data_IF_740501350702
#
_entry.id   IF_740501350702
#
_cell.length_a   1.000
_cell.length_b   1.000
_cell.length_c   1.000
_cell.angle_alpha   90.00
_cell.angle_beta   90.00
_cell.angle_gamma   90.00
#
_symmetry.space_group_name_H-M   'P 1'
#
loop_
_entity.id
_entity.type
_entity.pdbx_description
1 polymer ?
#
# COMPACT_ATOMS: atom_id res chain seq x y z
N UNK A 1 -30.53 18.19 -16.37
CA UNK A 1 -30.51 17.43 -15.26
C UNK A 1 -29.39 17.22 -15.48
N UNK A 2 -29.19 15.70 -15.94
CA UNK A 2 -27.74 15.01 -16.09
C UNK A 2 -26.51 15.76 -16.52
N UNK A 3 -26.59 16.75 -17.45
CA UNK A 3 -25.00 17.53 -17.81
C UNK A 3 -25.30 19.11 -17.04
N UNK A 4 -25.80 19.36 -16.18
CA UNK A 4 -25.79 19.96 -15.07
C UNK A 4 -24.68 19.21 -13.96
N UNK A 5 -25.14 17.60 -13.27
CA UNK A 5 -24.56 17.11 -12.49
C UNK A 5 -22.94 16.49 -13.17
N UNK A 6 -23.00 16.74 -14.28
CA UNK A 6 -21.64 16.40 -15.01
C UNK A 6 -20.92 17.35 -14.22
N UNK A 7 -21.07 18.67 -14.91
CA UNK A 7 -20.47 19.49 -14.75
C UNK A 7 -20.62 19.88 -13.01
N UNK A 8 -20.96 19.52 -12.01
CA UNK A 8 -20.78 19.40 -11.06
C UNK A 8 -19.81 18.68 -10.25
N UNK A 9 -19.73 17.65 -11.55
CA UNK A 9 -18.31 16.52 -10.81
C UNK A 9 -17.23 16.93 -11.51
N UNK A 10 -17.03 17.29 -12.36
CA UNK A 10 -15.81 17.80 -13.22
C UNK A 10 -15.31 19.26 -12.56
N UNK A 11 -16.40 20.16 -11.90
CA UNK A 11 -15.68 21.46 -10.72
C UNK A 11 -15.39 20.26 -9.70
N UNK A 12 -15.78 19.72 -8.80
CA UNK A 12 -15.29 18.99 -7.94
C UNK A 12 -13.66 18.74 -8.24
N UNK A 13 -13.52 18.11 -9.33
CA UNK A 13 -12.17 17.39 -9.87
C UNK A 13 -11.65 18.71 -9.62
N UNK A 14 -11.70 19.89 -10.19
CA UNK A 14 -11.34 20.56 -10.41
C UNK A 14 -10.75 21.62 -9.40
N UNK A 15 -11.76 21.59 -8.01
CA UNK A 15 -11.30 21.87 -7.03
C UNK A 15 -9.84 21.14 -5.95
N UNK A 16 -10.27 19.79 -6.65
CA UNK A 16 -9.14 18.85 -5.99
C UNK A 16 -7.54 19.11 -6.75
N UNK A 17 -7.84 19.83 -7.86
CA UNK A 17 -6.14 19.64 -8.26
C UNK A 17 -5.84 21.10 -7.76
N UNK A 18 -6.77 22.36 -7.74
CA UNK A 18 -6.49 23.53 -7.04
C UNK A 18 -5.96 22.92 -5.70
N UNK A 19 -6.41 22.43 -4.70
CA UNK A 19 -5.98 22.34 -3.63
C UNK A 19 -4.63 21.89 -3.53
N UNK A 20 -4.43 21.14 -4.55
CA UNK A 20 -2.57 20.75 -4.12
C UNK A 20 -1.59 21.72 -4.85
N UNK A 21 -1.92 22.54 -5.09
CA UNK A 21 -1.13 23.65 -5.10
C UNK A 21 -1.67 24.62 -4.66
N UNK A 22 -2.26 24.90 -2.95
CA UNK A 22 -2.36 25.90 -1.94
C UNK A 22 -1.68 25.33 -1.01
N UNK A 23 -1.88 26.40 0.22
CA UNK A 23 -1.48 26.20 1.33
C UNK A 23 -2.78 25.40 2.23
N UNK A 24 -2.41 24.99 2.99
CA UNK A 24 -3.50 23.89 4.00
C UNK A 24 -4.93 24.54 4.33
N UNK A 25 -4.96 25.69 4.72
CA UNK A 25 -6.33 26.49 5.08
C UNK A 25 -7.29 26.60 3.41
N UNK A 26 -6.17 26.80 2.23
CA UNK A 26 -7.11 26.82 1.48
C UNK A 26 -7.41 26.04 0.48
N UNK A 27 -6.58 24.57 1.07
CA UNK A 27 -6.61 23.40 0.24
C UNK A 27 -8.12 22.96 0.86
N UNK A 28 -8.03 22.86 2.40
CA UNK A 28 -9.45 22.43 3.18
C UNK A 28 -10.52 23.29 2.29
N UNK A 29 -10.49 24.73 1.97
CA UNK A 29 -11.34 25.23 1.15
C UNK A 29 -12.36 24.74 0.42
N UNK A 30 -11.00 24.46 -0.65
CA UNK A 30 -11.49 23.42 -1.81
C UNK A 30 -11.75 21.96 -2.13
N UNK A 31 -11.40 21.30 -1.03
CA UNK A 31 -11.86 19.91 -0.81
C UNK A 31 -13.33 19.97 -0.33
N UNK A 32 -13.80 21.04 0.56
CA UNK A 32 -15.22 21.21 0.69
C UNK A 32 -16.13 21.55 -0.05
N UNK A 33 -15.59 22.75 -0.84
CA UNK A 33 -16.72 22.93 -2.05
C UNK A 33 -16.56 21.47 -3.12
N UNK A 34 -15.57 21.21 -3.43
CA UNK A 34 -15.65 19.84 -4.26
C UNK A 34 -16.61 18.89 -3.50
N UNK A 35 -16.82 18.41 -2.29
CA UNK A 35 -17.58 17.42 -1.57
C UNK A 35 -19.06 18.06 -1.76
N UNK A 36 -19.10 19.48 -1.60
CA UNK A 36 -20.62 20.47 -1.77
C UNK A 36 -21.41 19.62 -3.17
N UNK A 37 -19.95 20.08 -4.03
CA UNK A 37 -20.29 20.07 -5.30
C UNK A 37 -20.94 18.78 -6.08
N UNK A 38 -20.02 17.46 -5.57
CA UNK A 38 -20.70 15.97 -5.13
C UNK A 38 -22.14 15.99 -5.01
N UNK A 39 -22.17 16.61 -3.83
CA UNK A 39 -24.00 16.36 -3.44
C UNK A 39 -24.45 16.96 -3.87
N UNK A 40 -24.14 17.78 -5.01
CA UNK A 40 -25.37 18.53 -5.66
C UNK A 40 -25.51 17.94 -6.68
N UNK A 41 -24.38 17.20 -7.37
CA UNK A 41 -24.40 16.55 -8.59
C UNK A 41 -25.07 15.16 -8.74
N UNK A 42 -25.15 14.66 -7.45
CA UNK A 42 -25.96 13.50 -6.93
C UNK A 42 -27.71 13.84 -6.76
N UNK A 43 -27.95 14.89 -6.29
CA UNK A 43 -29.32 15.65 -6.42
C UNK A 43 -29.78 15.62 -7.12
N UNK A 44 -29.11 16.48 -8.55
CA UNK A 44 -29.28 16.85 -9.84
C UNK A 44 -29.75 15.48 -10.68
N UNK A 45 -28.86 14.09 -10.77
CA UNK A 45 -28.74 12.93 -10.93
C UNK A 45 -30.36 12.46 -10.57
N UNK A 46 -30.72 12.31 -9.24
CA UNK A 46 -31.41 11.58 -8.53
C UNK A 46 -32.73 12.75 -9.36
N UNK A 47 -33.31 13.60 -9.46
CA UNK A 47 -34.14 14.50 -9.96
C UNK A 47 -34.20 13.95 -11.19
N UNK A 48 -33.04 13.85 -12.12
CA UNK A 48 -33.26 13.27 -13.44
C UNK A 48 -33.61 11.68 -13.81
N UNK A 49 -33.65 10.97 -12.93
CA UNK A 49 -33.91 9.40 -13.17
C UNK A 49 -32.78 9.33 -13.57
N UNK A 50 -31.36 9.57 -13.50
CA UNK A 50 -30.07 9.19 -14.14
C UNK A 50 -30.05 7.21 -13.88
N UNK A 51 -29.40 6.78 -14.97
CA UNK A 51 -28.78 5.91 -14.56
C UNK A 51 -28.44 5.28 -13.66
N UNK A 52 -28.09 4.03 -13.39
CA UNK A 52 -27.13 3.81 -11.97
C UNK A 52 -25.13 3.81 -11.95
N UNK A 53 -24.97 3.63 -13.50
CA UNK A 53 -23.41 4.02 -13.89
C UNK A 53 -23.29 5.50 -13.58
N UNK A 54 -24.08 6.75 -13.75
CA UNK A 54 -23.86 8.06 -13.76
C UNK A 54 -23.74 8.44 -12.33
N UNK A 55 -24.60 7.45 -11.29
CA UNK A 55 -24.88 7.41 -10.19
C UNK A 55 -22.82 6.98 -9.28
N UNK A 56 -22.97 5.93 -10.00
CA UNK A 56 -21.81 5.40 -9.38
C UNK A 56 -20.40 6.08 -9.69
N UNK A 57 -20.36 7.06 -11.04
CA UNK A 57 -18.97 7.82 -11.76
C UNK A 57 -19.14 9.17 -10.51
N UNK A 58 -20.22 9.82 -10.04
CA UNK A 58 -20.28 10.68 -8.87
C UNK A 58 -19.92 10.19 -7.76
N UNK A 59 -20.34 8.93 -7.34
CA UNK A 59 -20.18 8.65 -5.67
C UNK A 59 -18.42 8.18 -5.95
N UNK A 60 -17.95 7.53 -7.23
CA UNK A 60 -16.28 7.30 -7.21
C UNK A 60 -15.66 8.25 -6.68
N UNK A 61 -16.50 9.71 -7.62
CA UNK A 61 -15.79 11.43 -7.60
C UNK A 61 -16.07 11.77 -6.13
N UNK A 62 -16.68 11.76 -5.49
CA UNK A 62 -16.42 11.78 -3.98
C UNK A 62 -15.86 10.88 -3.04
N UNK A 63 -15.84 9.47 -3.20
CA UNK A 63 -14.94 8.74 -2.34
C UNK A 63 -13.72 9.25 -2.89
N UNK A 64 -12.98 9.32 -4.04
CA UNK A 64 -11.94 9.67 -4.84
C UNK A 64 -11.32 11.38 -3.71
N UNK A 65 -12.40 12.37 -3.81
CA UNK A 65 -12.30 13.29 -2.86
C UNK A 65 -11.98 13.53 -1.45
N UNK A 66 -12.74 12.68 -0.47
CA UNK A 66 -12.44 11.85 0.49
C UNK A 66 -11.00 11.51 0.94
N UNK A 67 -10.65 10.93 0.19
CA UNK A 67 -9.37 9.63 -0.25
C UNK A 67 -8.17 10.95 -0.11
N UNK A 68 -8.29 12.10 -1.01
CA UNK A 68 -7.30 13.01 -1.44
C UNK A 68 -7.30 13.79 -0.04
N UNK A 69 -8.08 14.50 -0.04
CA UNK A 69 -8.41 15.24 1.39
C UNK A 69 -7.73 14.89 2.69
N UNK A 70 -7.84 13.41 2.86
CA UNK A 70 -7.31 12.35 4.28
C UNK A 70 -6.11 12.53 3.67
N UNK A 71 -5.40 12.39 2.57
CA UNK A 71 -4.16 12.46 2.46
C UNK A 71 -3.07 13.69 2.40
N UNK A 72 -4.26 14.64 1.93
CA UNK A 72 -3.47 15.78 2.19
C UNK A 72 -3.32 16.65 4.01
N UNK A 73 -4.48 16.22 4.49
CA UNK A 73 -4.12 16.40 5.93
C UNK A 73 -3.44 15.20 7.02
N UNK A 74 -3.17 14.50 6.45
CA UNK A 74 -2.33 13.35 6.68
C UNK A 74 -0.85 13.90 6.39
N UNK A 75 -0.33 14.53 5.82
CA UNK A 75 0.73 15.72 5.68
C UNK A 75 0.68 16.83 6.31
N UNK A 76 -0.38 17.61 6.45
CA UNK A 76 -0.31 18.61 6.77
C UNK A 76 -1.02 19.10 8.16
N UNK A 77 -1.08 18.29 9.22
CA UNK A 77 -2.01 18.48 10.47
C UNK A 77 -1.79 16.87 11.38
N UNK A 78 -1.49 17.48 12.47
CA UNK A 78 -1.73 16.16 13.34
C UNK A 78 -3.02 16.03 14.05
N UNK A 79 -3.96 16.34 12.76
CA UNK A 79 -5.44 15.76 13.40
C UNK A 79 -6.12 14.48 13.03
N UNK A 80 -5.66 13.91 14.26
CA UNK A 80 -5.62 12.02 13.88
C UNK A 80 -7.10 11.66 13.31
N UNK A 81 -8.23 12.35 13.98
CA UNK A 81 -9.41 12.30 14.30
C UNK A 81 -9.71 12.48 12.68
N UNK A 82 -9.55 13.27 12.53
CA UNK A 82 -9.66 14.63 11.01
C UNK A 82 -9.84 13.44 9.80
N UNK A 83 -8.26 13.29 9.99
CA UNK A 83 -7.60 11.95 8.61
C UNK A 83 -8.20 10.45 8.69
N UNK A 84 -9.03 9.95 9.97
CA UNK A 84 -9.43 9.08 9.97
C UNK A 84 -10.50 8.67 9.67
N UNK A 85 -11.35 9.72 9.57
CA UNK A 85 -13.10 9.91 9.38
C UNK A 85 -12.90 10.36 7.84
N UNK A 86 -12.12 11.12 7.35
CA UNK A 86 -12.30 10.96 5.75
C UNK A 86 -11.42 9.63 5.15
N UNK A 87 -10.67 8.93 5.42
CA UNK A 87 -10.21 7.61 4.94
C UNK A 87 -11.72 6.79 5.12
N UNK A 88 -11.91 6.47 6.71
CA UNK A 88 -13.46 5.53 6.87
C UNK A 88 -14.48 6.60 5.56
N UNK A 89 -14.68 7.31 5.13
CA UNK A 89 -15.61 7.90 4.21
C UNK A 89 -15.20 7.41 2.62
N UNK A 90 -14.15 7.55 2.46
CA UNK A 90 -13.84 6.83 1.06
C UNK A 90 -14.01 5.52 1.31
N UNK A 91 -13.57 4.69 1.81
CA UNK A 91 -13.61 2.83 2.39
C UNK A 91 -15.15 2.89 1.75
N UNK A 92 -15.73 3.39 3.44
CA UNK A 92 -17.23 2.65 2.51
C UNK A 92 -17.47 2.86 1.48
N UNK A 93 -17.55 4.11 1.02
CA UNK A 93 -17.77 4.35 -0.67
C UNK A 93 -17.40 3.46 -1.07
N UNK A 94 -15.90 2.88 -1.30
CA UNK A 94 -15.35 1.82 -2.24
C UNK A 94 -16.00 0.57 -2.48
N UNK A 95 -16.31 0.62 -0.92
CA UNK A 95 -16.98 -0.82 -0.82
C UNK A 95 -18.23 -1.02 -1.20
N UNK A 96 -18.99 0.26 -0.92
CA UNK A 96 -20.67 -0.10 -1.48
C UNK A 96 -20.41 0.01 -3.35
N UNK A 97 -19.57 0.72 -3.82
CA UNK A 97 -19.37 0.82 -5.29
C UNK A 97 -18.78 -0.63 -6.11
N UNK A 98 -18.44 -1.60 -4.74
CA UNK A 98 -17.21 -2.69 -5.34
C UNK A 98 -15.79 -2.60 -5.91
N UNK A 99 -15.58 -1.45 -5.72
CA UNK A 99 -14.42 -1.45 -6.34
C UNK A 99 -13.30 -1.64 -5.47
N UNK A 100 -12.60 -3.04 -5.47
CA UNK A 100 -11.52 -3.99 -4.97
C UNK A 100 -10.48 -3.03 -5.05
N UNK A 101 -9.93 -2.51 -6.02
CA UNK A 101 -8.79 -1.73 -6.68
C UNK A 101 -8.57 -0.03 -5.23
N UNK A 102 -9.88 0.39 -5.38
CA UNK A 102 -9.48 1.76 -4.78
C UNK A 102 -10.02 1.20 -3.28
N UNK A 103 -10.27 0.15 -2.84
CA UNK A 103 -10.45 -0.46 -1.46
C UNK A 103 -9.20 -0.51 -1.03
N UNK A 104 -8.43 -1.64 -1.93
CA UNK A 104 -6.64 -1.96 -1.57
C UNK A 104 -6.12 -0.32 -1.57
N UNK A 105 -6.23 0.42 -2.27
CA UNK A 105 -5.53 1.78 -2.87
C UNK A 105 -5.88 2.76 -0.87
N UNK A 106 -6.91 2.45 -0.63
CA UNK A 106 -7.53 3.48 0.39
C UNK A 106 -6.77 2.94 2.12
N UNK A 107 -6.85 1.32 2.05
CA UNK A 107 -6.11 0.81 3.33
C UNK A 107 -4.38 0.78 3.09
N UNK A 108 -3.83 0.48 1.70
CA UNK A 108 -2.77 0.97 1.81
C UNK A 108 -2.13 2.35 2.01
N UNK A 109 -2.90 3.21 1.57
CA UNK A 109 -2.68 4.96 2.19
C UNK A 109 -2.87 4.52 3.95
N UNK A 110 -3.74 4.47 3.82
CA UNK A 110 -4.14 4.15 6.08
C UNK A 110 -3.16 3.63 5.64
N UNK A 111 -2.17 2.55 6.22
CA UNK A 111 -1.37 1.75 6.65
C UNK A 111 0.10 2.68 6.46
N UNK A 112 -0.23 3.92 5.47
CA UNK A 112 1.42 4.33 5.07
C UNK A 112 0.98 5.32 6.14
N UNK A 113 0.23 6.32 6.17
CA UNK A 113 -0.22 7.32 7.47
C UNK A 113 0.36 6.89 8.95
N UNK A 114 -0.30 5.64 9.27
CA UNK A 114 0.20 4.96 10.36
C UNK A 114 1.45 4.58 11.14
N UNK A 115 2.34 4.31 9.82
CA UNK A 115 3.68 4.22 9.45
C UNK A 115 4.40 5.35 9.59
N UNK A 116 4.17 6.35 9.10
CA UNK A 116 5.30 7.68 8.68
C UNK A 116 5.00 8.41 9.78
N UNK A 117 3.83 7.98 10.82
CA UNK A 117 4.19 9.26 11.93
C UNK A 117 5.44 9.34 13.26
N UNK A 118 5.78 10.45 13.30
CA UNK A 118 7.09 10.81 14.23
C UNK A 118 7.18 9.48 15.28
N UNK A 119 6.07 9.33 15.85
CA UNK A 119 5.90 8.33 17.46
C UNK A 119 5.17 7.03 16.75
N UNK A 120 6.65 5.50 16.77
CA UNK A 120 6.00 5.14 16.54
C UNK A 120 5.16 3.93 17.78
N UNK A 121 4.11 4.08 17.83
CA UNK A 121 3.78 3.03 19.29
C UNK A 121 3.54 2.01 18.61
N UNK A 122 3.58 0.72 19.67
CA UNK A 122 3.36 -0.45 18.74
C UNK A 122 1.78 -0.92 18.42
N UNK A 123 0.90 -0.08 19.07
CA UNK A 123 -0.64 -0.18 18.75
C UNK A 123 -0.77 0.61 17.26
N UNK A 124 0.21 1.38 16.87
CA UNK A 124 -0.01 2.40 15.64
C UNK A 124 0.87 1.36 14.74
N UNK A 125 1.82 0.68 15.10
CA UNK A 125 3.05 -0.39 14.15
C UNK A 125 1.62 -1.28 13.93
N UNK A 126 1.06 -2.28 14.47
CA UNK A 126 -0.08 -3.59 14.65
C UNK A 126 -1.14 -2.72 13.71
N UNK A 127 -1.92 -1.68 13.58
CA UNK A 127 -2.73 -1.12 13.14
C UNK A 127 -2.49 -0.62 11.30
N UNK A 128 -0.94 -0.36 11.36
CA UNK A 128 -0.21 -0.21 10.16
C UNK A 128 -0.62 -1.26 9.23
N UNK A 129 0.60 -2.42 10.08
CA UNK A 129 0.22 -3.87 9.88
C UNK A 129 -0.86 -4.50 8.82
N UNK A 130 -2.26 -4.28 10.11
CA UNK A 130 -3.49 -5.09 9.67
C UNK A 130 -4.26 -3.95 8.26
N UNK A 131 -3.37 -2.98 7.83
CA UNK A 131 -3.78 -1.96 7.20
C UNK A 131 -3.30 -2.42 5.51
N UNK A 132 -1.72 -2.88 5.62
CA UNK A 132 -1.18 -3.52 4.62
C UNK A 132 -1.48 -4.80 4.23
N UNK A 133 -2.43 -5.76 5.04
CA UNK A 133 -2.79 -6.78 5.15
C UNK A 133 -3.99 -6.88 4.56
N UNK A 134 -5.07 -6.04 4.78
CA UNK A 134 -5.88 -5.96 4.12
C UNK A 134 -5.89 -5.30 2.47
N UNK A 135 -4.92 -4.50 2.50
CA UNK A 135 -4.54 -4.01 0.80
C UNK A 135 -4.27 -5.16 0.29
N UNK A 136 -3.16 -6.07 0.72
CA UNK A 136 -3.06 -7.51 -0.03
C UNK A 136 -4.31 -8.46 0.24
N UNK A 137 -4.93 -8.66 0.99
CA UNK A 137 -6.41 -9.31 0.64
C UNK A 137 -7.06 -8.70 -0.55
N UNK A 138 -7.28 -7.53 -0.89
CA UNK A 138 -8.02 -7.37 -2.20
C UNK A 138 -6.80 -7.06 -3.03
N UNK A 139 -5.88 -6.54 -3.28
CA UNK A 139 -5.00 -6.60 -4.25
C UNK A 139 -4.49 -8.36 -4.90
N UNK A 140 -4.20 -9.13 -3.91
CA UNK A 140 -3.74 -10.57 -4.17
C UNK A 140 -5.15 -11.38 -5.53
N UNK A 141 -6.11 -10.68 -5.45
CA UNK A 141 -7.41 -11.09 -6.20
C UNK A 141 -7.64 -10.08 -8.16
N UNK A 142 -6.68 -8.81 -7.81
CA UNK A 142 -6.98 -7.81 -8.87
C UNK A 142 -5.73 -7.17 -9.73
N UNK A 143 -4.41 -7.21 -9.10
CA UNK A 143 -3.06 -6.34 -9.70
C UNK A 143 -1.74 -7.16 -9.11
N UNK A 144 -1.29 -7.40 -9.43
CA UNK A 144 0.25 -8.01 -8.87
C UNK A 144 1.21 -7.10 -9.69
N UNK A 145 1.85 -6.00 -9.27
CA UNK A 145 2.77 -4.85 -10.12
C UNK A 145 3.32 -4.15 -8.97
N UNK A 146 4.03 -3.06 -9.09
CA UNK A 146 4.79 -1.82 -8.80
C UNK A 146 3.74 -2.07 -6.96
N UNK A 147 2.45 -1.42 -7.14
CA UNK A 147 1.88 -0.90 -5.76
C UNK A 147 2.10 -2.46 -4.83
N UNK A 148 1.82 -3.95 -5.33
CA UNK A 148 1.98 -5.03 -4.72
C UNK A 148 3.24 -4.97 -3.88
N UNK A 149 4.35 -5.32 -4.64
CA UNK A 149 5.63 -5.44 -3.80
C UNK A 149 6.25 -3.78 -3.00
N UNK A 150 6.12 -2.64 -2.97
CA UNK A 150 5.80 -1.47 -2.27
C UNK A 150 4.97 -1.69 -0.72
N UNK A 151 3.91 -2.60 -1.17
CA UNK A 151 3.17 -3.16 0.13
C UNK A 151 3.94 -4.20 1.05
N UNK A 152 4.31 -5.75 0.17
CA UNK A 152 5.00 -6.38 0.69
C UNK A 152 6.53 -5.61 1.55
N UNK A 153 7.24 -4.67 1.04
CA UNK A 153 8.57 -4.30 1.60
C UNK A 153 8.45 -3.63 2.82
N UNK A 154 6.88 -2.60 2.68
CA UNK A 154 6.80 -1.88 3.94
C UNK A 154 6.24 -2.67 4.91
N UNK A 155 5.68 -3.71 4.69
CA UNK A 155 5.22 -4.65 5.63
C UNK A 155 6.10 -5.57 6.30
N UNK A 156 7.01 -6.12 5.68
CA UNK A 156 8.56 -6.57 5.82
C UNK A 156 9.22 -5.56 6.65
N UNK A 157 9.43 -4.37 6.22
CA UNK A 157 10.02 -3.75 7.62
C UNK A 157 9.87 -2.87 8.69
N UNK A 158 7.84 -2.86 8.90
CA UNK A 158 7.06 -3.14 10.07
C UNK A 158 7.24 -4.41 11.06
N UNK A 159 7.46 -5.74 10.06
CA UNK A 159 8.17 -6.57 10.89
C UNK A 159 9.48 -6.61 11.59
N UNK A 160 10.47 -6.74 10.95
CA UNK A 160 11.88 -6.66 10.70
C UNK A 160 12.46 -5.63 12.32
N UNK A 161 11.21 -4.45 12.64
CA UNK A 161 11.81 -3.31 13.36
C UNK A 161 11.43 -4.11 14.78
N UNK A 162 11.17 -5.39 14.89
CA UNK A 162 10.88 -6.23 16.16
C UNK A 162 12.53 -6.76 16.74
N UNK A 163 12.93 -7.35 17.98
CA UNK A 163 13.73 -7.90 18.37
C UNK A 163 13.45 -9.62 18.35
N UNK A 164 12.44 -9.61 17.83
CA UNK A 164 11.74 -11.52 18.11
C UNK A 164 12.31 -11.62 16.69
N UNK A 165 13.39 -13.03 16.53
CA UNK A 165 13.34 -13.90 15.50
C UNK A 165 12.58 -14.22 14.87
N UNK A 166 10.92 -14.44 15.51
CA UNK A 166 9.72 -14.82 14.45
C UNK A 166 9.65 -13.73 13.66
N UNK A 167 9.21 -12.38 14.16
CA UNK A 167 8.63 -11.35 13.19
C UNK A 167 9.73 -11.22 12.55
N UNK A 168 11.25 -11.57 12.55
CA UNK A 168 12.54 -11.26 11.35
C UNK A 168 12.21 -12.05 10.21
N UNK A 169 11.99 -13.54 10.82
CA UNK A 169 11.67 -14.29 10.16
C UNK A 169 10.11 -14.22 8.88
N UNK A 170 9.61 -13.64 9.54
CA UNK A 170 8.04 -13.28 9.11
C UNK A 170 8.26 -12.33 7.69
N UNK A 171 9.26 -11.02 8.44
CA UNK A 171 9.72 -10.23 7.08
C UNK A 171 10.38 -10.43 6.40
N UNK A 172 11.33 -11.97 6.37
CA UNK A 172 12.11 -12.40 5.21
C UNK A 172 10.98 -12.81 4.36
N UNK A 173 10.12 -13.52 4.76
CA UNK A 173 8.93 -14.66 4.23
C UNK A 173 8.08 -13.22 3.01
N UNK A 174 7.55 -12.23 3.80
CA UNK A 174 6.88 -11.20 3.09
C UNK A 174 8.06 -10.83 1.94
N UNK A 175 8.85 -10.64 2.13
CA UNK A 175 9.80 -10.02 0.75
C UNK A 175 9.85 -11.04 -0.12
N UNK A 176 9.78 -12.51 0.39
CA UNK A 176 9.88 -13.04 -0.72
C UNK A 176 8.64 -13.62 -1.40
N UNK A 177 7.69 -13.17 -0.68
CA UNK A 177 6.05 -12.95 -1.88
C UNK A 177 6.18 -12.16 -2.56
N UNK A 178 6.86 -11.28 -2.93
CA UNK A 178 6.99 -10.67 -4.18
C UNK A 178 7.51 -10.73 -5.15
N UNK A 179 8.11 -12.37 -5.21
CA UNK A 179 8.59 -13.38 -6.30
C UNK A 179 7.00 -13.64 -7.46
N UNK A 180 5.66 -12.98 -6.92
CA UNK A 180 4.59 -13.48 -7.36
C UNK A 180 4.44 -12.08 -8.45
N UNK A 181 4.77 -10.89 -7.90
CA UNK A 181 4.90 -9.66 -9.22
C UNK A 181 6.20 -9.91 -10.00
N UNK A 182 7.72 -10.65 -9.76
CA UNK A 182 8.78 -10.36 -10.61
C UNK A 182 8.78 -11.69 -12.03
N UNK A 183 7.81 -12.85 -11.20
CA UNK A 183 7.89 -13.97 -11.89
C UNK A 183 6.83 -13.09 -13.43
N UNK A 184 6.08 -12.53 -13.05
CA UNK A 184 5.16 -11.81 -14.01
C UNK A 184 5.54 -10.52 -14.90
N UNK A 185 7.17 -9.75 -14.41
CA UNK A 185 7.05 -8.57 -14.69
C UNK A 185 7.29 -8.31 -16.17
N UNK A 186 7.36 -9.53 -16.89
CA UNK A 186 7.10 -9.20 -18.60
C UNK A 186 6.29 -9.24 -19.10
N UNK A 187 4.57 -9.49 -17.94
CA UNK A 187 3.41 -9.50 -18.45
C UNK A 187 2.85 -8.28 -18.49
N UNK A 188 3.69 -7.02 -17.60
CA UNK A 188 3.35 -5.71 -16.96
C UNK A 188 3.20 -4.94 -17.98
N UNK A 189 3.12 -3.54 -17.92
CA UNK A 189 3.17 -2.38 -18.48
C UNK A 189 4.97 -1.86 -18.79
N UNK A 190 5.45 -1.47 -19.83
CA UNK A 190 6.77 -1.18 -19.64
C UNK A 190 7.57 -0.03 -18.42
N UNK A 191 6.58 0.89 -17.93
CA UNK A 191 6.72 1.26 -16.86
C UNK A 191 6.81 0.88 -15.63
N UNK A 192 5.82 -0.07 -15.56
CA UNK A 192 5.46 -1.26 -14.29
C UNK A 192 7.14 -2.19 -14.09
N UNK A 193 7.31 -2.60 -15.43
CA UNK A 193 8.84 -3.11 -15.52
C UNK A 193 9.86 -2.38 -14.99
N UNK A 194 10.27 -1.07 -15.55
CA UNK A 194 11.20 -0.25 -14.83
C UNK A 194 10.71 -0.15 -13.61
N UNK A 195 10.29 0.38 -12.92
CA UNK A 195 9.91 0.71 -11.88
C UNK A 195 10.14 -0.83 -11.07
N UNK A 196 9.69 -1.71 -11.22
CA UNK A 196 10.25 -3.49 -10.75
C UNK A 196 11.45 -3.58 -10.29
N UNK A 197 11.92 -3.71 -11.66
CA UNK A 197 13.30 -3.75 -12.09
C UNK A 197 14.28 -2.69 -10.93
N UNK A 198 13.67 -1.37 -10.91
CA UNK A 198 14.40 -0.42 -10.16
C UNK A 198 14.24 -1.01 -8.76
N UNK A 199 13.39 -1.57 -8.27
CA UNK A 199 13.42 -1.68 -6.76
C UNK A 199 14.09 -3.21 -6.34
N UNK A 200 14.03 -4.15 -7.33
CA UNK A 200 14.88 -4.98 -6.71
C UNK A 200 16.43 -5.28 -6.27
N UNK A 201 17.24 -4.56 -6.79
CA UNK A 201 18.32 -3.68 -5.90
C UNK A 201 18.37 -3.81 -4.32
N UNK A 202 17.11 -2.57 -3.81
CA UNK A 202 17.10 -2.66 -2.64
C UNK A 202 16.12 -3.59 -1.88
N UNK A 203 15.41 -4.09 -2.67
CA UNK A 203 15.03 -5.83 -2.06
C UNK A 203 15.73 -6.98 -2.22
N UNK A 204 16.97 -6.78 -2.75
CA UNK A 204 18.37 -7.73 -2.53
C UNK A 204 18.66 -7.29 -1.11
N UNK A 205 18.97 -5.97 -1.00
CA UNK A 205 19.40 -5.19 0.19
C UNK A 205 18.69 -6.04 1.72
N UNK A 206 17.50 -5.70 1.63
CA UNK A 206 16.76 -6.17 2.44
C UNK A 206 16.64 -7.86 2.50
N UNK A 207 16.72 -8.65 2.06
CA UNK A 207 16.63 -9.97 1.97
C UNK A 207 17.88 -9.93 2.74
N UNK A 208 19.25 -9.44 2.57
CA UNK A 208 20.39 -9.76 2.91
C UNK A 208 20.30 -9.45 4.34
N UNK A 209 19.78 -8.21 4.85
CA UNK A 209 19.58 -7.29 6.49
C UNK A 209 19.06 -8.70 7.14
N UNK A 210 18.12 -8.98 6.79
CA UNK A 210 16.66 -9.89 7.49
C UNK A 210 18.02 -11.38 7.68
N UNK A 211 18.10 -11.54 6.80
CA UNK A 211 19.20 -13.03 6.72
C UNK A 211 20.27 -12.75 7.98
N UNK A 212 21.28 -11.74 7.33
CA UNK A 212 22.40 -11.27 8.92
C UNK A 212 21.48 -11.26 10.39
N UNK A 213 20.51 -10.67 10.50
CA UNK A 213 19.62 -10.30 11.77
C UNK A 213 19.28 -11.50 12.00
N UNK A 214 18.56 -12.52 11.67
CA UNK A 214 18.39 -13.45 11.96
C UNK A 214 19.53 -15.15 12.42
N UNK A 215 20.57 -14.64 11.09
CA UNK A 215 21.90 -15.58 11.93
C UNK A 215 22.00 -15.00 13.39
N UNK A 216 22.59 -13.50 13.58
CA UNK A 216 22.77 -13.66 14.84
C UNK A 216 21.84 -13.50 16.47
N UNK A 217 20.53 -13.40 15.76
CA UNK A 217 19.67 -13.75 16.80
C UNK A 217 20.01 -15.60 17.36
N UNK A 218 19.72 -16.20 16.11
CA UNK A 218 20.19 -17.50 15.98
C UNK A 218 21.35 -17.84 16.54
N UNK A 219 22.69 -17.49 16.82
CA UNK A 219 23.38 -17.92 16.60
C UNK A 219 24.22 -18.52 17.85
N UNK A 220 23.43 -17.98 19.26
CA UNK A 220 23.73 -18.46 20.56
C UNK A 220 23.27 -19.45 21.17
N UNK A 221 22.51 -20.24 20.31
CA UNK A 221 21.15 -21.34 20.41
C UNK A 221 22.56 -22.97 20.65
N UNK A 222 22.12 -23.59 21.00
CA UNK A 222 23.04 -24.76 20.85
C UNK A 222 22.09 -26.08 20.21
N UNK A 223 20.25 -25.86 20.09
CA UNK A 223 19.56 -26.62 19.92
C UNK A 223 19.99 -26.95 18.33
N UNK A 224 20.23 -28.01 18.30
CA UNK A 224 20.37 -29.06 17.15
C UNK A 224 19.30 -28.32 15.74
N UNK A 225 17.60 -28.33 16.02
CA UNK A 225 16.71 -27.73 15.18
C UNK A 225 17.11 -26.20 14.54
N UNK A 226 17.90 -25.48 15.75
CA UNK A 226 17.81 -23.93 15.49
C UNK A 226 19.56 -24.23 14.50
N UNK A 227 20.57 -24.75 14.69
CA UNK A 227 21.49 -24.93 14.14
C UNK A 227 21.32 -25.15 12.71
N UNK A 228 20.73 -26.25 12.34
CA UNK A 228 20.37 -26.36 10.78
C UNK A 228 19.53 -25.06 10.41
N UNK A 229 18.73 -24.32 11.10
CA UNK A 229 17.81 -23.41 10.65
C UNK A 229 18.95 -21.99 10.46
N UNK A 230 19.44 -21.73 10.96
CA UNK A 230 21.19 -20.64 11.22
C UNK A 230 21.84 -20.88 9.79
N UNK A 231 21.89 -22.11 9.84
CA UNK A 231 22.58 -23.14 8.25
C UNK A 231 22.25 -22.68 6.91
N UNK A 232 20.83 -23.07 6.87
CA UNK A 232 19.95 -22.69 5.98
C UNK A 232 20.04 -21.17 5.89
N UNK A 233 19.82 -20.62 6.52
CA UNK A 233 19.95 -18.55 6.40
C UNK A 233 21.31 -18.37 6.17
N UNK A 234 22.48 -19.06 6.29
CA UNK A 234 23.55 -18.63 5.55
C UNK A 234 24.11 -18.90 4.23
N UNK A 235 23.33 -20.33 4.13
CA UNK A 235 23.05 -20.63 2.33
C UNK A 235 22.50 -20.04 2.04
N UNK A 236 21.11 -19.35 2.35
CA UNK A 236 20.11 -17.95 1.81
C UNK A 236 20.99 -16.76 1.63
N UNK A 237 21.92 -16.37 2.27
CA UNK A 237 22.67 -15.02 2.40
C UNK A 237 23.90 -15.24 1.64
N UNK A 238 24.53 -16.47 1.85
CA UNK A 238 25.89 -16.11 0.37
C UNK A 238 24.82 -16.41 -0.90
N UNK A 239 23.75 -17.37 -1.46
CA UNK A 239 23.48 -17.09 -2.62
C UNK A 239 22.70 -15.58 -2.91
N UNK A 240 22.59 -14.92 -1.71
CA UNK A 240 22.35 -12.86 -1.96
C UNK A 240 23.22 -12.62 -2.78
N UNK A 241 24.43 -12.86 -2.27
CA UNK A 241 26.00 -12.03 -2.70
C UNK A 241 26.33 -12.53 -3.87
N UNK A 242 26.08 -13.87 -4.13
CA UNK A 242 26.90 -14.54 -5.45
C UNK A 242 25.81 -14.33 -6.59
N UNK A 243 24.47 -13.54 -6.53
CA UNK A 243 23.42 -13.58 -7.64
C UNK A 243 23.88 -12.34 -8.21
N UNK A 244 25.05 -11.50 -8.26
CA UNK A 244 24.97 -9.70 -8.96
C UNK A 244 24.44 -9.91 -10.57
N UNK A 245 24.22 -11.17 -11.34
CA UNK A 245 24.01 -11.81 -12.82
C UNK A 245 22.40 -11.90 -13.10
N UNK A 246 21.99 -12.70 -12.07
CA UNK A 246 20.69 -13.34 -12.36
C UNK A 246 19.14 -12.47 -12.56
N UNK A 247 18.06 -12.53 -13.34
CA UNK A 247 17.03 -12.12 -13.01
C UNK A 247 16.45 -12.50 -11.50
N UNK A 248 15.89 -10.83 -11.06
CA UNK A 248 15.51 -11.13 -9.66
C UNK A 248 14.51 -12.27 -9.38
N UNK A 249 13.68 -12.45 -9.94
CA UNK A 249 12.59 -13.57 -9.96
C UNK A 249 13.25 -15.01 -9.68
N UNK A 250 14.37 -15.17 -10.42
CA UNK A 250 15.17 -16.62 -10.19
C UNK A 250 15.74 -16.75 -8.51
N UNK A 251 16.35 -15.56 -8.42
CA UNK A 251 16.90 -15.10 -6.98
C UNK A 251 15.84 -15.56 -5.89
N UNK A 252 14.76 -14.93 -5.63
CA UNK A 252 13.39 -15.58 -4.85
C UNK A 252 12.81 -16.62 -5.31
N UNK A 253 12.93 -17.17 -6.07
CA UNK A 253 12.13 -18.36 -6.37
C UNK A 253 13.31 -19.32 -5.55
N UNK A 254 14.64 -19.24 -5.64
CA UNK A 254 15.63 -20.41 -5.38
C UNK A 254 15.84 -19.94 -3.76
N UNK A 255 15.98 -18.71 -3.48
CA UNK A 255 15.56 -18.37 -2.06
C UNK A 255 14.21 -19.03 -1.10
N UNK A 256 13.02 -19.25 -1.62
CA UNK A 256 11.99 -19.99 -1.52
C UNK A 256 11.74 -21.35 -1.53
N UNK A 257 12.80 -21.92 -2.63
CA UNK A 257 12.67 -23.58 -2.64
C UNK A 257 13.80 -23.61 -1.73
N UNK A 258 14.21 -22.84 -0.62
CA UNK A 258 15.37 -23.19 0.23
C UNK A 258 14.92 -23.20 1.79
N UNK A 259 13.39 -22.67 1.83
CA UNK A 259 12.22 -22.53 2.69
C UNK A 259 11.71 -23.57 3.02
N UNK A 260 11.24 -24.28 1.95
CA UNK A 260 10.49 -25.31 1.45
C UNK A 260 11.47 -26.81 2.31
#
# INVERSE_FOLDING_TARGET
GVNTALIYANLAHLHKVLAETEASTGAESHYAHAVQLCFKAQAKLKSAKAGPPLHAKVNGELALTYLVWAVHLAKTQDNHSGVLEKFNKALNMYVELRDRRQVAATHYQMASYYSQQQVKTKQRMEAARRHYEKALEYFGGVEVGTTFVMIHKQLAELYASSTKMEDVEHALLVVLNTFDAFKRVATLPRHEQADLESMAPTLVLRLQEYLLQLIRLGSASTKPAMQATITRFKAMYRLTIDQNTRPFAQLLLALRNMYE
#
